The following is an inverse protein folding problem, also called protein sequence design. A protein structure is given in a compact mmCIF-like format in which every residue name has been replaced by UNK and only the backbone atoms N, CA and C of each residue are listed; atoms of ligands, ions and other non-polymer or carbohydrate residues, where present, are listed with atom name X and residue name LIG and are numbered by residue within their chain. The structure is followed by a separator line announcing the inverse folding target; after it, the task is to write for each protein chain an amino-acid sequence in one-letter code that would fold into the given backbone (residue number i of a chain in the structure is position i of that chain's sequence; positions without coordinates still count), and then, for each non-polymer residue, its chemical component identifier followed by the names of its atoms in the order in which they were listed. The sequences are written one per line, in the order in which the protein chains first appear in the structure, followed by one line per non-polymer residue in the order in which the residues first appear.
data_IF_331740144821
#
_entry.id   IF_331740144821
#
_cell.length_a   1.000
_cell.length_b   1.000
_cell.length_c   1.000
_cell.angle_alpha   90.00
_cell.angle_beta   90.00
_cell.angle_gamma   90.00
#
_symmetry.space_group_name_H-M   'P 1'
#
loop_
_entity.id
_entity.type
_entity.pdbx_description
1 polymer ?
#
# COMPACT_ATOMS: atom_id res chain seq x y z
N UNK A 1 -7.57 10.88 1.44
CA UNK A 1 -6.32 10.76 1.11
C UNK A 1 -5.98 9.63 2.65
N UNK A 2 -6.61 8.01 2.61
CA UNK A 2 -6.53 7.09 3.72
C UNK A 2 -5.23 6.45 3.75
N UNK A 3 -3.87 6.75 4.82
CA UNK A 3 -2.69 6.21 4.41
C UNK A 3 -2.53 5.23 5.93
N UNK A 4 -1.48 4.19 4.90
CA UNK A 4 -1.67 2.87 6.20
C UNK A 4 -2.77 2.50 6.68
N UNK A 5 -3.44 1.55 5.75
CA UNK A 5 -5.38 1.15 5.92
C UNK A 5 -5.18 -0.12 6.66
N UNK A 6 -3.70 -0.97 6.54
CA UNK A 6 -4.03 -2.28 7.17
C UNK A 6 -2.79 -1.79 8.61
N UNK A 7 -2.15 -0.72 8.40
CA UNK A 7 -1.41 -0.21 9.46
C UNK A 7 0.10 -0.35 9.70
N UNK A 8 0.31 -0.63 8.48
CA UNK A 8 1.90 -0.36 7.76
C UNK A 8 2.64 -1.25 8.63
N UNK A 9 4.10 -0.81 8.70
CA UNK A 9 5.28 -1.14 9.17
C UNK A 9 4.85 -1.33 11.02
N UNK A 10 4.43 -0.28 11.43
CA UNK A 10 3.97 -0.12 12.59
C UNK A 10 2.81 -1.17 13.17
N UNK A 11 1.96 -1.22 12.68
CA UNK A 11 0.85 -2.04 13.66
C UNK A 11 0.61 -3.51 12.50
N UNK A 12 0.60 -3.63 11.16
CA UNK A 12 0.65 -4.29 10.62
C UNK A 12 1.90 -5.69 10.88
N UNK A 13 2.51 -5.45 9.99
CA UNK A 13 4.38 -6.37 10.15
C UNK A 13 5.22 -5.36 9.26
N UNK A 14 6.79 -5.36 9.96
CA UNK A 14 7.48 -5.13 9.14
C UNK A 14 8.08 -6.08 8.31
N UNK A 15 7.76 -6.26 6.88
CA UNK A 15 8.47 -7.32 5.93
C UNK A 15 8.85 -6.13 4.62
N UNK A 16 9.34 -5.57 4.84
CA UNK A 16 10.51 -4.55 4.37
C UNK A 16 9.57 -4.06 2.88
N UNK A 17 8.36 -3.64 3.25
CA UNK A 17 7.68 -3.13 2.48
C UNK A 17 7.05 -4.05 1.32
N UNK A 18 7.07 -5.06 1.29
CA UNK A 18 5.93 -6.10 1.06
C UNK A 18 4.26 -5.78 1.30
N UNK A 19 4.33 -6.00 2.57
CA UNK A 19 3.03 -6.07 3.46
C UNK A 19 2.14 -4.66 2.65
N UNK A 20 2.93 -3.35 2.62
CA UNK A 20 2.09 -1.98 1.74
C UNK A 20 2.13 -2.47 0.25
N UNK A 21 2.96 -3.42 -0.91
CA UNK A 21 2.65 -3.70 -1.72
C UNK A 21 1.18 -4.76 -1.76
N UNK A 22 0.91 -5.41 -1.08
CA UNK A 22 -0.18 -6.83 -0.52
C UNK A 22 -1.19 -5.98 -0.17
N UNK A 23 -1.16 -4.98 0.61
CA UNK A 23 -2.20 -4.06 1.29
C UNK A 23 -2.50 -2.69 -0.22
N UNK A 24 -1.95 -2.59 -1.11
CA UNK A 24 -2.43 -1.77 -2.07
C UNK A 24 -2.80 -2.47 -3.22
N UNK A 25 -2.76 -3.61 -3.17
CA UNK A 25 -2.83 -4.70 -4.44
C UNK A 25 -4.40 -5.36 -3.63
N UNK A 26 -4.69 -5.29 -1.98
CA UNK A 26 -6.36 -5.52 -1.73
C UNK A 26 -7.18 -4.39 -2.08
N UNK A 27 -6.07 -3.26 -1.53
CA UNK A 27 -7.04 -2.05 -1.93
C UNK A 27 -7.91 -1.93 -3.33
N UNK A 28 -6.69 -1.59 -4.18
CA UNK A 28 -7.07 -1.79 -5.88
C UNK A 28 -8.25 -3.32 -5.82
N UNK A 29 -8.53 -4.37 -5.54
CA UNK A 29 -8.93 -5.09 -5.40
C UNK A 29 -10.63 -5.19 -4.68
N UNK A 30 -10.62 -4.39 -4.12
CA UNK A 30 -11.77 -4.03 -2.97
C UNK A 30 -11.97 -4.90 -1.89
N UNK A 31 -11.00 -5.76 -1.67
CA UNK A 31 -10.62 -6.94 -1.15
C UNK A 31 -9.73 -6.65 0.42
N UNK A 32 -9.71 -4.84 0.57
CA UNK A 32 -9.04 -4.76 2.05
C UNK A 32 -9.80 -5.35 3.50
N UNK A 33 -9.55 -5.32 4.71
CA UNK A 33 -10.09 -5.15 5.86
C UNK A 33 -10.69 -3.58 5.77
N UNK A 34 -9.65 -2.72 5.97
CA UNK A 34 -10.26 -1.22 5.69
C UNK A 34 -9.97 -0.51 4.50
N UNK A 35 -10.94 -1.11 3.72
CA UNK A 35 -11.38 -0.66 2.15
C UNK A 35 -11.68 0.92 2.57
N UNK A 36 -11.21 1.38 1.45
CA UNK A 36 -11.25 3.04 1.09
C UNK A 36 -12.42 3.20 -0.12
N UNK A 37 -13.49 3.74 0.01
CA UNK A 37 -14.67 3.72 -0.96
C UNK A 37 -13.96 4.35 -2.53
N UNK A 38 -14.37 3.93 -3.37
CA UNK A 38 -14.29 4.62 -5.21
C UNK A 38 -12.32 4.16 -4.87
N UNK A 39 -11.51 4.12 -4.45
CA UNK A 39 -10.13 3.17 -4.60
C UNK A 39 -9.88 3.44 -6.16
N UNK A 40 -9.47 3.84 -7.09
CA UNK A 40 -8.60 4.27 -8.34
C UNK A 40 -7.39 3.90 -8.35
N UNK A 41 -6.19 4.39 -7.41
CA UNK A 41 -5.41 4.35 -7.22
C UNK A 41 -4.72 3.79 -5.81
N UNK A 42 -3.50 3.04 -5.61
CA UNK A 42 -3.02 2.95 -4.67
C UNK A 42 -1.60 3.28 -4.62
N UNK A 43 -0.73 4.25 -4.12
CA UNK A 43 0.24 4.35 -3.88
C UNK A 43 1.51 3.86 -2.85
N UNK A 44 2.19 2.97 -3.09
CA UNK A 44 3.34 2.32 -2.64
C UNK A 44 4.56 3.04 -2.14
N UNK A 45 5.29 3.15 -1.68
CA UNK A 45 6.57 4.22 -1.02
C UNK A 45 7.36 3.29 -0.14
N UNK A 46 8.58 2.68 -0.83
CA UNK A 46 9.95 1.64 0.02
C UNK A 46 11.13 2.55 0.13
N UNK A 47 11.98 2.25 1.05
CA UNK A 47 13.40 2.47 1.44
C UNK A 47 13.08 3.80 2.04
N UNK A 48 12.22 3.95 2.81
CA UNK A 48 12.61 5.28 4.03
C UNK A 48 14.25 5.55 4.55
N UNK A 49 14.66 6.83 4.07
CA UNK A 49 15.81 7.50 4.84
C UNK A 49 16.90 6.97 4.61
N UNK A 50 17.15 6.25 3.23
CA UNK A 50 18.20 5.72 2.55
C UNK A 50 18.05 5.21 1.15
N UNK A 51 18.83 5.62 0.49
CA UNK A 51 19.29 5.70 -1.39
C UNK A 51 19.43 3.78 -1.46
N UNK A 52 19.18 2.98 -2.01
CA UNK A 52 17.76 3.29 -3.10
C UNK A 52 16.34 2.98 -2.77
N UNK A 53 15.71 4.32 -2.76
CA UNK A 53 14.09 4.58 -2.86
C UNK A 53 13.37 3.83 -3.93
N UNK A 54 12.54 2.83 -3.84
CA UNK A 54 11.40 2.88 -4.77
C UNK A 54 9.82 3.55 -4.84
N UNK A 55 8.97 3.08 -5.64
CA UNK A 55 8.03 3.47 -5.17
C UNK A 55 7.15 3.24 -6.52
N UNK A 56 5.83 2.56 -6.54
CA UNK A 56 5.14 1.82 -7.51
C UNK A 56 3.17 2.18 -7.12
N UNK A 57 2.76 2.55 -8.25
CA UNK A 57 1.07 2.87 -8.41
C UNK A 57 0.53 1.67 -8.96
N UNK A 58 -0.52 1.33 -7.68
CA UNK A 58 -1.43 0.21 -8.71
C UNK A 58 -2.68 0.87 -9.16
N UNK A 59 -3.33 0.31 -10.04
CA UNK A 59 -4.62 0.61 -10.43
C UNK A 59 -5.69 -0.35 -10.45
N UNK A 60 -7.07 0.08 -10.46
CA UNK A 60 -8.20 -1.17 -11.17
C UNK A 60 -8.28 -0.77 -12.04
N UNK A 61 -7.35 -0.16 -13.17
CA UNK A 61 -7.65 -0.46 -14.97
C UNK A 61 -5.82 -0.49 -15.30
N UNK A 62 -6.23 -1.50 -16.30
CA UNK A 62 -4.47 -1.35 -17.41
C UNK A 62 -3.58 -0.92 -17.01
#
# INVERSE_FOLDING_TARGET
MEIYTSGGNLAEAYVHGFELVNEAARQVRGESTCQVDNVEFSLVVAGPGALPASAALLSVEP
#
